data_IF_180333670187
#
_entry.id   IF_180333670187
#
_cell.length_a   1.000
_cell.length_b   1.000
_cell.length_c   1.000
_cell.angle_alpha   90.00
_cell.angle_beta   90.00
_cell.angle_gamma   90.00
#
_symmetry.space_group_name_H-M   'P 1'
#
loop_
_entity.id
_entity.type
_entity.pdbx_description
1 polymer ?
#
# COMPACT_ATOMS: atom_id res chain seq x y z
N UNK A 1 15.75 -18.04 -15.16
CA UNK A 1 16.06 -16.99 -14.72
C UNK A 1 14.61 -16.00 -13.94
N UNK A 2 15.08 -15.90 -12.79
CA UNK A 2 13.69 -15.26 -11.75
C UNK A 2 13.36 -13.91 -12.56
N UNK A 3 13.21 -13.32 -12.95
CA UNK A 3 12.99 -11.75 -13.57
C UNK A 3 12.82 -10.90 -12.50
N UNK A 4 13.59 -9.98 -12.37
CA UNK A 4 13.82 -8.60 -11.61
C UNK A 4 12.92 -8.15 -11.35
N UNK A 5 12.00 -8.17 -9.84
CA UNK A 5 10.98 -7.07 -10.01
C UNK A 5 11.06 -5.91 -9.78
N UNK A 6 10.67 -4.90 -10.23
CA UNK A 6 10.41 -3.43 -10.21
C UNK A 6 9.24 -3.03 -9.69
N UNK A 7 9.36 -2.81 -8.00
CA UNK A 7 8.07 -2.57 -7.70
C UNK A 7 7.25 -0.98 -7.49
N UNK A 8 6.21 -1.12 -7.49
CA UNK A 8 5.19 0.13 -7.38
C UNK A 8 4.62 0.43 -5.81
N UNK A 9 4.99 0.98 -5.26
CA UNK A 9 4.48 1.16 -4.01
C UNK A 9 3.58 2.35 -4.02
N UNK A 10 2.15 1.33 -3.34
CA UNK A 10 0.95 2.61 -2.86
C UNK A 10 0.42 2.31 -1.83
N UNK A 11 0.57 3.12 -0.73
CA UNK A 11 0.12 3.31 0.55
C UNK A 11 -0.82 4.13 0.94
N UNK A 12 -2.00 3.17 1.38
CA UNK A 12 -3.05 3.35 1.88
C UNK A 12 -2.94 3.97 3.10
N UNK A 13 -2.14 5.23 3.80
CA UNK A 13 -1.98 5.52 4.99
C UNK A 13 -3.17 5.67 5.91
N UNK A 14 -3.82 6.22 5.65
CA UNK A 14 -4.92 6.23 6.68
C UNK A 14 -5.47 5.19 7.31
N UNK A 15 -5.77 4.37 6.45
CA UNK A 15 -6.01 2.74 6.62
C UNK A 15 -5.32 2.01 7.91
N UNK A 16 -3.95 1.95 7.29
CA UNK A 16 -2.60 1.41 7.66
C UNK A 16 -2.56 2.30 9.33
N UNK A 17 -2.76 3.78 9.48
CA UNK A 17 -2.17 4.24 10.47
C UNK A 17 -3.64 3.93 11.80
N UNK A 18 -4.95 3.48 11.19
CA UNK A 18 -6.07 2.89 12.18
C UNK A 18 -5.96 2.16 12.39
N UNK A 19 -5.60 1.15 11.39
CA UNK A 19 -5.37 -0.16 11.88
C UNK A 19 -4.31 -0.49 12.92
N UNK A 20 -2.99 0.13 12.96
CA UNK A 20 -2.12 0.14 13.91
C UNK A 20 -2.35 0.86 14.75
N UNK A 21 -2.89 1.90 15.14
CA UNK A 21 -3.45 2.35 16.71
C UNK A 21 -4.21 2.04 17.42
N UNK A 22 -5.63 1.11 16.08
CA UNK A 22 -6.89 0.64 17.13
C UNK A 22 -6.39 -0.84 17.44
N UNK A 23 -5.32 -1.48 17.00
CA UNK A 23 -4.99 -3.01 17.29
C UNK A 23 -3.68 -2.95 18.84
N UNK A 24 -2.57 -2.41 17.87
CA UNK A 24 -1.12 -2.12 18.41
C UNK A 24 -0.75 -1.01 19.24
N UNK A 25 -1.58 0.26 19.04
CA UNK A 25 -1.25 1.89 19.56
C UNK A 25 -0.06 1.96 19.06
N UNK A 26 0.57 1.37 17.65
CA UNK A 26 1.97 2.28 16.82
C UNK A 26 1.73 2.82 15.75
N UNK A 27 2.62 3.33 15.76
CA UNK A 27 2.61 4.70 14.51
C UNK A 27 3.24 3.54 13.20
N UNK A 28 3.12 4.17 12.23
CA UNK A 28 3.34 3.28 10.81
C UNK A 28 4.74 3.78 10.88
N UNK A 29 5.98 2.73 10.97
CA UNK A 29 6.91 3.30 9.98
C UNK A 29 7.12 2.80 8.41
N UNK A 30 6.74 3.99 7.47
CA UNK A 30 6.83 3.60 5.98
C UNK A 30 8.17 2.71 5.67
N UNK A 31 9.43 3.37 6.67
CA UNK A 31 10.80 3.02 6.34
C UNK A 31 10.85 1.49 6.50
N UNK A 32 10.08 0.18 7.49
CA UNK A 32 10.26 -0.61 7.24
C UNK A 32 9.55 -1.49 6.23
N UNK A 33 8.20 -0.84 5.85
CA UNK A 33 7.68 -1.29 5.15
C UNK A 33 8.65 -1.55 3.86
N UNK A 34 9.12 -0.50 3.39
CA UNK A 34 9.75 -0.41 2.36
C UNK A 34 11.18 -1.39 2.39
N UNK A 35 11.87 -1.06 3.37
CA UNK A 35 13.15 -2.22 3.80
C UNK A 35 12.49 -3.84 3.44
N UNK A 36 11.52 -4.19 3.81
CA UNK A 36 10.97 -5.16 3.53
C UNK A 36 10.28 -5.77 2.03
N UNK A 37 10.09 -4.79 1.40
CA UNK A 37 9.99 -4.55 -0.11
C UNK A 37 11.45 -4.65 -1.10
N UNK A 38 12.16 -3.69 -0.22
CA UNK A 38 13.79 -3.87 -1.24
C UNK A 38 13.88 -5.84 -0.79
N UNK A 39 13.54 -6.16 0.01
CA UNK A 39 14.11 -7.71 -0.41
C UNK A 39 13.78 -8.14 -1.46
N UNK A 40 12.60 -8.06 -1.98
CA UNK A 40 11.53 -8.71 -3.12
C UNK A 40 12.23 -8.21 -4.50
N UNK A 41 12.58 -6.89 -4.49
CA UNK A 41 13.22 -6.40 -6.04
C UNK A 41 13.34 -4.69 -5.47
N UNK A 42 13.29 -4.13 -6.94
CA UNK A 42 13.61 -2.83 -6.33
C UNK A 42 12.80 -1.58 -6.71
N UNK A 43 12.45 -0.67 -5.86
CA UNK A 43 11.38 0.10 -5.82
C UNK A 43 11.58 1.02 -6.65
N UNK A 44 10.93 1.52 -7.76
CA UNK A 44 10.67 1.85 -8.85
C UNK A 44 9.71 3.41 -8.81
N UNK A 45 8.63 3.24 -7.57
CA UNK A 45 7.72 4.42 -7.46
C UNK A 45 6.94 3.98 -6.30
N UNK A 46 6.97 5.15 -5.46
CA UNK A 46 6.44 5.66 -3.95
C UNK A 46 5.58 6.41 -3.89
N UNK A 47 4.02 6.03 -3.35
CA UNK A 47 3.17 6.83 -3.50
C UNK A 47 2.41 6.50 -2.05
N UNK A 48 1.56 7.72 -1.31
CA UNK A 48 1.18 7.49 0.18
C UNK A 48 -0.22 8.33 -0.47
N UNK A 49 -1.56 7.68 0.35
CA UNK A 49 -2.65 8.59 0.22
C UNK A 49 -3.18 8.49 1.36
N UNK A 50 -3.42 9.94 1.68
CA UNK A 50 -3.89 9.96 2.96
C UNK A 50 -4.75 11.18 2.84
N UNK A 51 -5.44 11.88 3.95
CA UNK A 51 -5.50 13.52 4.23
C UNK A 51 -5.05 14.32 5.17
N UNK A 52 -3.63 14.60 4.28
CA UNK A 52 -2.56 14.87 4.46
C UNK A 52 -2.48 16.21 5.82
N UNK A 53 -3.79 16.85 5.43
CA UNK A 53 -3.95 18.39 6.52
C UNK A 53 -3.95 17.69 7.97
N UNK A 54 -4.50 16.42 8.28
CA UNK A 54 -4.66 15.82 9.28
C UNK A 54 -3.42 15.23 10.12
N UNK A 55 -2.34 15.02 9.40
CA UNK A 55 -1.32 14.18 9.07
C UNK A 55 -0.13 14.33 9.57
N UNK A 56 0.61 15.80 10.53
CA UNK A 56 1.55 16.74 10.74
C UNK A 56 2.81 15.66 10.56
N UNK A 57 2.87 14.77 11.97
CA UNK A 57 3.79 14.07 12.07
C UNK A 57 4.44 13.16 10.44
N UNK A 58 3.37 12.50 9.86
CA UNK A 58 3.59 11.62 9.10
C UNK A 58 4.50 12.26 7.20
N UNK A 59 3.66 13.53 7.44
CA UNK A 59 4.43 14.26 6.27
C UNK A 59 5.72 14.14 6.42
N UNK A 60 6.35 14.05 7.35
CA UNK A 60 7.99 14.28 7.64
C UNK A 60 8.45 13.12 7.01
N UNK A 61 7.94 11.87 7.65
CA UNK A 61 8.02 10.13 7.47
C UNK A 61 8.54 10.29 5.57
N UNK A 62 7.30 10.44 5.07
CA UNK A 62 7.11 10.32 4.02
C UNK A 62 7.85 11.12 3.02
N UNK A 63 8.35 12.51 3.28
CA UNK A 63 9.35 13.14 2.77
C UNK A 63 10.56 12.45 2.55
N UNK A 64 11.17 12.10 3.91
CA UNK A 64 12.53 11.61 4.15
C UNK A 64 12.73 10.43 3.28
N UNK A 65 11.53 9.57 3.26
CA UNK A 65 11.78 8.42 2.71
C UNK A 65 11.11 8.71 0.96
N UNK A 66 11.48 9.73 0.50
CA UNK A 66 11.10 10.01 -1.16
C UNK A 66 9.86 9.40 -1.80
N UNK A 67 8.57 9.09 -0.53
CA UNK A 67 7.32 8.61 -0.99
C UNK A 67 6.35 10.16 -1.21
N UNK A 68 5.59 10.11 -2.45
CA UNK A 68 5.27 10.93 -3.35
C UNK A 68 3.77 11.08 -1.93
N UNK A 69 3.16 12.12 -1.54
CA UNK A 69 2.23 12.36 -0.95
C UNK A 69 1.10 12.17 -2.25
N UNK A 70 0.13 12.15 -1.65
CA UNK A 70 -1.43 12.31 -2.69
C UNK A 70 -2.67 12.79 -1.89
N UNK A 71 -3.16 13.30 -1.96
CA UNK A 71 -4.47 14.03 -0.74
C UNK A 71 -5.54 13.35 -1.02
N UNK A 72 -6.15 12.90 -0.35
CA UNK A 72 -7.36 12.07 -0.44
C UNK A 72 -8.62 12.92 -0.61
N UNK A 73 -9.32 12.90 -1.19
CA UNK A 73 -10.64 13.39 -1.39
C UNK A 73 -11.62 12.61 -0.59
N UNK A 74 -12.24 13.65 0.00
CA UNK A 74 -13.76 12.45 0.83
C UNK A 74 -14.33 12.54 0.15
N UNK A 75 -15.28 11.78 0.17
CA UNK A 75 -16.35 11.28 -0.94
C UNK A 75 -17.43 12.38 -0.31
N UNK A 76 -18.19 13.24 -0.88
CA UNK A 76 -19.40 13.93 -0.44
C UNK A 76 -20.20 13.48 0.60
N UNK A 77 -20.69 12.03 0.73
CA UNK A 77 -21.44 11.77 1.79
C UNK A 77 -20.34 11.82 2.88
N UNK A 78 -19.28 11.74 3.10
CA UNK A 78 -18.37 11.87 4.26
C UNK A 78 -18.05 10.66 4.52
N UNK A 79 -17.99 9.57 3.77
CA UNK A 79 -17.63 7.96 3.82
C UNK A 79 -16.29 8.17 3.97
N UNK A 80 -15.93 7.91 5.56
CA UNK A 80 -14.13 8.08 5.83
C UNK A 80 -13.80 6.93 6.02
N UNK A 81 -14.17 5.76 6.10
CA UNK A 81 -13.84 3.89 5.88
C UNK A 81 -13.76 3.30 4.71
N UNK A 82 -14.07 4.18 3.27
CA UNK A 82 -13.89 3.03 1.87
C UNK A 82 -12.20 3.00 1.27
N UNK A 83 -11.99 2.18 0.79
CA UNK A 83 -11.08 2.03 0.29
C UNK A 83 -10.45 3.44 -0.43
N UNK A 84 -9.53 3.80 -0.84
CA UNK A 84 -8.82 5.10 -1.75
C UNK A 84 -9.02 4.76 -3.27
N UNK A 85 -10.24 5.20 -3.89
CA UNK A 85 -10.71 4.81 -5.15
C UNK A 85 -9.52 5.45 -6.22
N UNK A 86 -9.09 6.49 -5.63
CA UNK A 86 -7.80 7.31 -6.71
C UNK A 86 -6.64 5.88 -6.46
N UNK A 87 -6.07 5.81 -5.53
CA UNK A 87 -5.01 5.08 -5.09
C UNK A 87 -5.13 3.45 -5.85
N UNK A 88 -6.93 3.23 -6.26
CA UNK A 88 -6.92 1.68 -7.29
C UNK A 88 -6.71 2.61 -8.38
N UNK A 89 -6.99 3.70 -9.07
CA UNK A 89 -7.12 4.07 -10.30
C UNK A 89 -5.93 3.92 -10.52
N UNK A 90 -4.92 4.85 -9.96
CA UNK A 90 -3.56 5.45 -10.39
C UNK A 90 -2.59 3.85 -10.45
N UNK A 91 -2.83 3.26 -9.66
CA UNK A 91 -2.25 1.87 -9.35
C UNK A 91 -2.53 0.96 -11.29
N UNK A 92 -3.89 1.23 -11.45
CA UNK A 92 -3.90 0.40 -12.36
C UNK A 92 -3.78 1.37 -13.83
N UNK A 93 -3.95 2.48 -14.21
CA UNK A 93 -3.28 3.02 -14.65
C UNK A 93 -1.64 2.95 -15.41
N UNK A 94 -0.42 2.82 -14.29
CA UNK A 94 0.16 2.27 -14.11
C UNK A 94 0.75 0.99 -14.69
N UNK A 95 -0.01 0.41 -14.22
CA UNK A 95 0.05 -1.52 -14.73
C UNK A 95 -0.44 -1.43 -16.43
N UNK A 96 -0.67 -0.38 -16.86
CA UNK A 96 -1.09 0.19 -18.42
C UNK A 96 -0.30 1.04 -19.09
N UNK A 97 0.65 2.00 -18.43
CA UNK A 97 1.48 2.78 -18.93
C UNK A 97 2.70 2.50 -18.59
N UNK A 98 3.20 2.43 -17.51
CA UNK A 98 4.33 1.97 -17.10
C UNK A 98 4.64 0.41 -17.09
N UNK A 99 5.42 -0.14 -18.43
CA UNK A 99 5.44 -1.43 -18.64
C UNK A 99 6.40 -1.91 -17.88
N UNK A 100 7.40 -0.98 -17.72
CA UNK A 100 8.64 -2.06 -17.09
C UNK A 100 8.00 -1.95 -15.32
N UNK A 101 7.51 -1.66 -14.92
CA UNK A 101 6.58 -1.73 -13.80
C UNK A 101 6.13 -3.19 -13.73
N UNK A 102 6.70 -4.40 -13.28
CA UNK A 102 6.19 -5.95 -13.18
C UNK A 102 5.87 -6.24 -11.71
N UNK A 103 5.61 -5.50 -10.68
CA UNK A 103 5.27 -5.59 -9.32
C UNK A 103 4.58 -4.42 -9.00
N UNK A 104 3.09 -4.91 -7.94
CA UNK A 104 2.41 -3.77 -6.98
C UNK A 104 2.76 -4.16 -5.62
N UNK A 105 3.05 -3.31 -5.18
CA UNK A 105 2.67 -3.66 -3.37
C UNK A 105 1.43 -2.63 -3.40
N UNK A 106 0.78 -3.17 -2.27
CA UNK A 106 -0.50 -2.21 -1.98
C UNK A 106 -0.70 -2.32 -0.35
N UNK A 107 -0.20 -1.15 0.39
CA UNK A 107 -0.26 -1.07 2.11
C UNK A 107 -1.64 -0.70 2.72
N UNK A 108 -2.40 -1.59 2.85
CA UNK A 108 -3.06 -1.49 2.90
C UNK A 108 -3.89 -2.56 3.95
N UNK A 109 -4.88 -3.08 4.42
CA UNK A 109 -5.58 -3.89 5.39
C UNK A 109 -7.11 -3.84 4.99
N UNK A 110 -7.15 -2.96 3.99
CA UNK A 110 -8.75 -2.74 3.20
C UNK A 110 -8.92 -3.88 2.27
N UNK A 111 -10.03 -4.72 2.42
CA UNK A 111 -10.39 -5.76 1.82
C UNK A 111 -11.29 -5.40 0.30
N UNK A 112 -11.33 -3.69 0.42
CA UNK A 112 -12.14 -3.43 -0.66
C UNK A 112 -11.02 -3.41 -2.09
N UNK A 113 -9.39 -3.38 -1.65
CA UNK A 113 -8.59 -3.79 -2.42
C UNK A 113 -8.66 -5.08 -2.97
N UNK A 114 -9.64 -5.76 -2.68
CA UNK A 114 -9.38 -7.26 -3.44
C UNK A 114 -9.81 -7.35 -4.89
N UNK A 115 -10.54 -6.77 -5.44
CA UNK A 115 -11.15 -5.82 -7.09
C UNK A 115 -9.17 -6.01 -7.71
N UNK A 116 -8.59 -4.55 -7.04
CA UNK A 116 -7.78 -4.07 -7.45
C UNK A 116 -6.65 -5.07 -7.32
N UNK A 117 -6.14 -5.83 -6.82
CA UNK A 117 -5.41 -7.51 -6.18
C UNK A 117 -5.95 -8.19 -7.82
N UNK A 118 -6.92 -8.52 -7.63
CA UNK A 118 -6.98 -9.37 -9.03
C UNK A 118 -7.36 -8.94 -10.50
N UNK A 119 -7.50 -7.75 -10.79
CA UNK A 119 -7.04 -7.08 -12.02
C UNK A 119 -5.44 -6.69 -12.10
N UNK A 120 -5.06 -6.37 -11.29
CA UNK A 120 -3.60 -6.21 -11.22
C UNK A 120 -2.90 -8.01 -11.75
N UNK A 121 -3.17 -8.98 -10.90
CA UNK A 121 -3.09 -10.65 -11.56
C UNK A 121 -3.16 -10.68 -13.15
N UNK A 122 -4.57 -10.53 -13.32
CA UNK A 122 -5.10 -10.62 -14.57
C UNK A 122 -3.98 -10.11 -15.74
N UNK A 123 -3.51 -8.90 -15.20
CA UNK A 123 -2.81 -8.44 -16.04
C UNK A 123 -0.99 -8.74 -16.02
N UNK A 124 -0.62 -10.17 -15.24
CA UNK A 124 0.55 -10.45 -15.21
C UNK A 124 1.12 -9.94 -13.94
N UNK A 125 0.90 -8.90 -13.61
CA UNK A 125 1.78 -8.12 -12.35
C UNK A 125 1.56 -9.18 -11.37
N UNK A 126 2.92 -9.38 -10.84
CA UNK A 126 2.79 -9.90 -9.19
C UNK A 126 2.37 -8.70 -8.16
N UNK A 127 1.49 -9.01 -7.11
CA UNK A 127 1.31 -8.02 -6.04
C UNK A 127 1.66 -8.84 -4.78
N UNK A 128 2.22 -7.69 -3.95
CA UNK A 128 2.75 -7.84 -2.83
C UNK A 128 1.49 -7.00 -1.93
N UNK A 129 0.30 -7.67 -0.98
CA UNK A 129 0.26 -7.17 0.29
C UNK A 129 0.96 -6.74 1.61
N UNK A 130 1.24 -5.82 2.13
CA UNK A 130 1.91 -4.97 3.20
C UNK A 130 0.77 -4.72 4.49
N UNK A 131 1.11 -5.12 5.43
CA UNK A 131 -0.41 -4.71 6.68
C UNK A 131 0.45 -5.60 7.64
N UNK A 132 -0.65 -5.29 8.43
CA UNK A 132 -0.73 -6.42 9.82
C UNK A 132 -1.69 -7.20 9.79
N UNK A 133 -0.79 -8.73 10.45
CA UNK A 133 -1.62 -9.71 10.38
C UNK A 133 -3.47 -9.30 10.98
N UNK A 134 -3.37 -8.64 12.15
CA UNK A 134 -4.44 -8.44 13.00
C UNK A 134 -5.72 -7.73 12.21
N UNK A 135 -5.28 -6.82 11.63
CA UNK A 135 -6.18 -5.80 11.06
C UNK A 135 -6.01 -6.23 9.01
N UNK A 136 -5.81 -6.86 8.93
CA UNK A 136 -5.55 -7.32 7.08
C UNK A 136 -6.87 -8.40 7.10
N UNK A 137 -7.39 -8.18 6.10
CA UNK A 137 -8.69 -9.23 6.15
C UNK A 137 -7.80 -10.29 4.84
N UNK A 138 -8.34 -11.90 6.29
CA UNK A 138 -7.90 -13.12 5.48
C UNK A 138 -7.73 -13.28 3.68
N UNK A 139 -8.92 -12.94 3.73
CA UNK A 139 -9.21 -12.87 2.18
C UNK A 139 -8.16 -11.57 1.52
N UNK A 140 -8.12 -10.84 1.50
CA UNK A 140 -6.72 -9.88 1.02
C UNK A 140 -5.78 -10.57 1.18
N UNK A 141 -5.11 -11.02 2.50
CA UNK A 141 -3.93 -11.56 2.41
C UNK A 141 -3.69 -13.05 1.31
N UNK A 142 -4.89 -13.84 1.00
CA UNK A 142 -5.04 -15.10 0.27
C UNK A 142 -5.05 -14.69 -1.15
N UNK A 143 -5.55 -13.71 -1.43
CA UNK A 143 -5.18 -13.47 -2.92
C UNK A 143 -4.22 -12.78 -3.45
N UNK A 144 -3.77 -12.28 -2.74
CA UNK A 144 -2.00 -11.67 -3.41
C UNK A 144 -1.21 -12.98 -3.16
N UNK A 145 0.40 -12.87 -4.27
CA UNK A 145 1.14 -13.41 -4.51
C UNK A 145 1.94 -13.73 -3.35
N UNK A 146 2.17 -12.35 -2.62
CA UNK A 146 2.65 -12.52 -0.64
C UNK A 146 2.55 -11.75 -0.05
N UNK A 147 1.69 -11.97 1.24
CA UNK A 147 1.44 -11.36 1.94
C UNK A 147 2.65 -10.61 2.81
N UNK A 148 2.98 -9.28 3.15
CA UNK A 148 4.25 -8.89 3.33
C UNK A 148 3.99 -8.39 4.58
N UNK A 149 4.18 -9.20 6.27
CA UNK A 149 4.36 -8.33 7.14
C UNK A 149 5.63 -7.72 7.69
N UNK A 150 5.64 -6.81 8.41
CA UNK A 150 6.37 -5.86 8.86
C UNK A 150 7.12 -6.62 10.33
N UNK A 151 7.97 -7.04 9.99
CA UNK A 151 8.42 -7.75 11.52
C UNK A 151 8.45 -7.08 12.92
N UNK A 152 8.89 -5.60 12.33
CA UNK A 152 9.17 -4.96 13.89
C UNK A 152 8.11 -4.46 14.73
N UNK A 153 7.17 -3.56 13.74
CA UNK A 153 5.39 -3.31 13.62
C UNK A 153 4.57 -4.36 13.68
N UNK A 154 4.54 -5.11 13.56
CA UNK A 154 2.98 -6.24 13.01
C UNK A 154 3.64 -7.74 13.89
N UNK A 155 3.19 -7.83 14.63
CA UNK A 155 3.61 -9.04 15.46
C UNK A 155 2.21 -9.84 15.11
#
# INVERSE_FOLDING_TARGET
>A
MQEKLNIAVFVDYDNIEIGLKSTLRREFDVSLALDALKERGDIVAKFAYANWGRQDGATRQMAENAVQMVQRIPSPRGDKNGADINLALDALEMAFTHTHVNAFAIVSGDSDFIPLVNKLKEYGKTVFVVGGKAFTSTILQQNCHEFVRDRKSVV
#
